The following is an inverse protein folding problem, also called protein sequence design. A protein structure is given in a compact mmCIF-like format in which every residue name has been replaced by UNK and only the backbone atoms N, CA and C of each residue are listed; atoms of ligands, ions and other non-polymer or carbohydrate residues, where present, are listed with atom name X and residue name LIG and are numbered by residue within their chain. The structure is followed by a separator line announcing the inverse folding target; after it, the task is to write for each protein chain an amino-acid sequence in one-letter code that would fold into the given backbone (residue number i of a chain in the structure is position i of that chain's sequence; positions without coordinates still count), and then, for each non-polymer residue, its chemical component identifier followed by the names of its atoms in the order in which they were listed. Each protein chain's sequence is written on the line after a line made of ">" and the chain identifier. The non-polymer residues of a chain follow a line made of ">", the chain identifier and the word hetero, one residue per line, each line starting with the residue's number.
data_IF_871090148408
#
_entry.id   IF_871090148408
#
_cell.length_a   1.000
_cell.length_b   1.000
_cell.length_c   1.000
_cell.angle_alpha   90.00
_cell.angle_beta   90.00
_cell.angle_gamma   90.00
#
_symmetry.space_group_name_H-M   'P 1'
#
loop_
_entity.id
_entity.type
_entity.pdbx_description
1 polymer ?
#
# COMPACT_ATOMS: atom_id res chain seq x y z
N UNK A 1 2.34 -24.41 2.62
CA UNK A 1 2.33 -25.53 3.23
C UNK A 1 1.20 -25.04 4.33
N UNK A 2 -0.16 -25.59 4.56
CA UNK A 2 -0.80 -25.02 5.17
C UNK A 2 -0.93 -25.09 6.86
N UNK A 3 -0.18 -25.55 7.34
CA UNK A 3 0.18 -25.17 8.50
C UNK A 3 0.89 -23.42 8.77
N UNK A 4 1.69 -23.56 7.63
CA UNK A 4 2.03 -21.82 7.92
C UNK A 4 0.62 -20.84 8.37
N UNK A 5 -0.54 -21.39 8.02
CA UNK A 5 -1.68 -20.30 8.82
C UNK A 5 -1.68 -19.19 7.43
N UNK A 6 -1.05 -18.54 5.98
CA UNK A 6 -0.86 -17.47 5.52
C UNK A 6 -1.63 -17.76 4.43
N UNK A 7 -2.17 -18.95 4.34
CA UNK A 7 -3.13 -19.18 3.27
C UNK A 7 -4.78 -19.04 3.42
N UNK A 8 -4.64 -19.25 4.88
CA UNK A 8 -6.23 -19.70 6.01
C UNK A 8 -6.62 -17.57 5.93
N UNK A 9 -5.27 -17.35 6.30
CA UNK A 9 -5.31 -15.79 7.02
C UNK A 9 -5.87 -14.81 5.41
N UNK A 10 -4.93 -15.42 4.38
CA UNK A 10 -4.78 -15.07 2.90
C UNK A 10 -7.02 -15.02 2.46
N UNK A 11 -7.52 -16.23 2.84
CA UNK A 11 -8.59 -16.84 2.13
C UNK A 11 -9.83 -15.83 3.22
N UNK A 12 -9.22 -16.24 4.27
CA UNK A 12 -10.33 -15.28 5.21
C UNK A 12 -10.22 -13.36 5.06
N UNK A 13 -9.21 -12.90 4.44
CA UNK A 13 -9.23 -11.45 4.57
C UNK A 13 -9.57 -11.52 2.36
N UNK A 14 -9.51 -12.14 1.69
CA UNK A 14 -9.89 -12.09 0.68
C UNK A 14 -11.35 -11.70 0.64
N UNK A 15 -12.35 -11.88 1.45
CA UNK A 15 -13.58 -11.49 1.52
C UNK A 15 -13.85 -10.03 1.89
N UNK A 16 -12.96 -9.35 2.45
CA UNK A 16 -12.74 -8.14 2.73
C UNK A 16 -12.60 -7.37 1.12
N UNK A 17 -11.74 -8.09 0.11
CA UNK A 17 -11.49 -7.86 -1.15
C UNK A 17 -12.57 -7.92 -2.63
N UNK A 18 -13.82 -8.47 -1.89
CA UNK A 18 -14.68 -9.24 -2.72
C UNK A 18 -15.82 -8.62 -2.79
N UNK A 19 -15.92 -7.25 -1.83
CA UNK A 19 -16.79 -6.11 -2.19
C UNK A 19 -16.31 -5.11 -3.00
N UNK A 20 -16.43 -6.07 -4.66
CA UNK A 20 -15.44 -5.18 -5.82
C UNK A 20 -16.70 -4.34 -6.16
N UNK A 21 -18.21 -4.41 -5.69
CA UNK A 21 -19.08 -3.51 -6.19
C UNK A 21 -18.76 -1.83 -5.24
N UNK A 22 -18.15 -2.10 -3.57
CA UNK A 22 -18.30 -1.31 -2.43
C UNK A 22 -16.54 -0.19 -2.74
N UNK A 23 -15.61 -0.97 -2.97
CA UNK A 23 -14.13 -0.57 -2.78
C UNK A 23 -14.06 0.10 -4.51
N UNK A 24 -14.86 -0.21 -5.24
CA UNK A 24 -14.73 0.85 -6.67
C UNK A 24 -15.85 1.76 -6.61
N UNK A 25 -16.85 1.87 -5.76
CA UNK A 25 -17.83 2.90 -5.66
C UNK A 25 -17.36 4.03 -5.11
N UNK A 26 -16.45 3.58 -3.75
CA UNK A 26 -15.58 4.11 -2.66
C UNK A 26 -14.70 5.10 -3.47
N UNK A 27 -14.10 4.52 -4.39
CA UNK A 27 -12.79 5.22 -5.16
C UNK A 27 -13.74 6.46 -5.77
N UNK A 28 -14.44 5.35 -6.76
CA UNK A 28 -15.15 6.66 -7.57
C UNK A 28 -15.81 7.92 -6.62
N UNK A 29 -16.01 7.95 -5.47
CA UNK A 29 -16.62 8.71 -4.77
C UNK A 29 -15.68 9.53 -4.15
N UNK A 30 -14.65 9.16 -3.85
CA UNK A 30 -13.50 10.25 -3.55
C UNK A 30 -13.10 10.90 -4.84
N UNK A 31 -12.80 10.40 -5.69
CA UNK A 31 -12.36 10.95 -6.97
C UNK A 31 -13.61 12.51 -7.37
N UNK A 32 -14.69 12.02 -7.28
CA UNK A 32 -15.47 12.67 -7.66
C UNK A 32 -15.72 14.16 -6.74
N UNK A 33 -15.55 13.91 -5.49
CA UNK A 33 -15.34 14.78 -4.51
C UNK A 33 -14.48 15.67 -4.60
N UNK A 34 -13.07 15.08 -4.84
CA UNK A 34 -11.99 15.86 -5.01
C UNK A 34 -12.43 16.60 -6.42
N UNK A 35 -12.40 16.27 -7.73
CA UNK A 35 -12.52 17.14 -8.74
C UNK A 35 -13.52 18.29 -8.01
N UNK A 36 -14.47 18.52 -7.40
CA UNK A 36 -15.53 19.20 -6.88
C UNK A 36 -14.70 20.53 -5.92
N UNK A 37 -13.61 19.98 -5.58
CA UNK A 37 -12.70 20.62 -4.76
C UNK A 37 -11.94 21.37 -5.34
N UNK A 38 -11.35 20.58 -6.98
CA UNK A 38 -10.58 21.37 -7.53
C UNK A 38 -10.80 22.74 -8.16
N UNK A 39 -12.19 22.21 -8.39
CA UNK A 39 -13.22 23.81 -9.08
C UNK A 39 -13.31 24.85 -8.49
N UNK A 40 -13.22 25.08 -6.84
CA UNK A 40 -13.56 26.12 -6.39
C UNK A 40 -12.25 25.88 -5.30
N UNK A 41 -11.12 25.37 -5.55
CA UNK A 41 -9.63 25.32 -5.04
C UNK A 41 -9.19 27.07 -4.24
N UNK A 42 -9.45 27.98 -4.90
CA UNK A 42 -9.02 29.40 -4.41
C UNK A 42 -10.40 30.06 -3.30
N UNK A 43 -11.72 28.75 -3.03
CA UNK A 43 -12.36 29.85 -2.21
C UNK A 43 -12.43 28.50 -1.02
N UNK A 44 -11.67 27.54 -0.82
CA UNK A 44 -11.54 26.45 0.15
C UNK A 44 -11.61 27.48 1.65
N UNK A 45 -12.33 27.12 2.54
CA UNK A 45 -12.83 27.23 4.10
C UNK A 45 -12.01 26.29 4.93
N UNK A 46 -11.99 26.71 5.88
CA UNK A 46 -11.58 25.44 7.03
C UNK A 46 -13.00 24.76 7.32
N UNK A 47 -14.18 24.43 6.81
CA UNK A 47 -15.67 23.75 6.74
C UNK A 47 -15.36 22.96 5.93
N UNK A 48 -14.62 23.30 4.34
CA UNK A 48 -14.14 22.14 3.93
C UNK A 48 -13.39 20.83 4.11
N UNK A 49 -12.79 20.82 4.87
CA UNK A 49 -11.83 20.10 5.19
C UNK A 49 -11.47 19.47 7.25
N UNK A 50 -12.36 19.62 7.76
CA UNK A 50 -12.59 19.87 9.04
C UNK A 50 -11.22 18.48 9.54
N UNK A 51 -11.15 17.96 8.69
CA UNK A 51 -10.20 16.97 9.68
C UNK A 51 -8.71 17.00 8.44
N UNK A 52 -8.52 18.46 8.20
CA UNK A 52 -7.48 18.70 7.44
C UNK A 52 -6.57 18.07 6.48
N UNK A 53 -7.17 17.11 5.64
CA UNK A 53 -6.94 16.06 4.42
C UNK A 53 -7.01 16.49 3.23
N UNK A 54 -7.20 18.45 2.90
CA UNK A 54 -6.96 18.76 1.89
C UNK A 54 -5.78 19.90 2.23
N UNK A 55 -4.99 19.92 2.88
CA UNK A 55 -3.53 20.54 3.25
C UNK A 55 -2.98 20.62 2.19
N UNK A 56 -3.03 19.56 1.02
CA UNK A 56 -2.13 19.29 -0.18
C UNK A 56 -2.54 20.61 -1.34
N UNK A 57 -3.57 20.90 -0.76
CA UNK A 57 -4.04 22.30 -1.50
C UNK A 57 -3.56 24.07 -1.25
N UNK A 58 -3.31 23.85 -0.20
CA UNK A 58 -2.29 24.81 0.40
C UNK A 58 -1.59 25.42 -0.74
N UNK A 59 -1.71 26.63 -1.00
CA UNK A 59 -0.54 27.51 -2.05
C UNK A 59 -0.64 26.57 -3.45
N UNK A 60 -1.44 25.78 -3.77
CA UNK A 60 -1.76 24.80 -4.41
C UNK A 60 -0.78 25.07 -6.33
N UNK A 61 -1.10 26.13 -6.67
CA UNK A 61 -0.95 27.08 -7.66
C UNK A 61 0.44 27.06 -7.74
N UNK A 62 1.77 27.79 -6.29
CA UNK A 62 2.65 27.81 -6.13
C UNK A 62 3.09 26.27 -6.24
N UNK A 63 2.49 25.09 -5.42
CA UNK A 63 3.46 24.00 -4.92
C UNK A 63 3.60 23.15 -6.31
N UNK A 64 2.59 23.44 -7.36
CA UNK A 64 2.86 22.67 -8.42
C UNK A 64 3.50 23.64 -9.49
N UNK A 65 4.49 24.51 -9.68
CA UNK A 65 4.99 25.16 -9.69
C UNK A 65 7.09 24.62 -9.21
N UNK A 66 6.98 23.66 -8.20
CA UNK A 66 7.86 23.20 -7.62
C UNK A 66 8.43 22.43 -8.19
N UNK A 67 10.31 21.87 -7.99
CA UNK A 67 10.94 20.74 -8.94
C UNK A 67 11.21 20.54 -7.34
N UNK A 68 11.65 18.42 -7.54
CA UNK A 68 12.30 17.86 -5.87
C UNK A 68 13.78 18.84 -5.99
N UNK A 69 13.77 19.88 -4.88
CA UNK A 69 15.21 20.29 -4.70
C UNK A 69 15.96 19.59 -3.58
N UNK A 70 15.69 18.14 -3.57
CA UNK A 70 16.88 17.20 -3.27
C UNK A 70 17.39 16.61 -3.91
N UNK A 71 18.71 16.13 -3.16
CA UNK A 71 20.13 15.67 -4.36
C UNK A 71 20.54 14.53 -3.39
N UNK A 72 20.50 14.31 -2.18
CA UNK A 72 21.01 13.25 -1.16
C UNK A 72 19.73 12.09 -0.85
N UNK A 73 20.83 11.09 -0.48
CA UNK A 73 19.81 10.39 0.06
C UNK A 73 19.28 10.63 1.35
N UNK A 74 19.60 10.96 2.03
CA UNK A 74 19.18 11.59 3.33
C UNK A 74 18.04 12.56 3.44
N UNK A 75 18.54 13.71 2.57
CA UNK A 75 17.07 14.65 2.45
C UNK A 75 15.91 14.03 1.46
N UNK A 76 15.71 13.11 0.71
CA UNK A 76 14.88 12.10 0.09
C UNK A 76 14.18 11.17 0.58
N UNK A 77 15.03 10.54 2.31
CA UNK A 77 14.44 9.81 3.13
C UNK A 77 14.36 10.29 4.43
N UNK A 78 14.12 11.67 4.48
CA UNK A 78 13.49 12.31 5.42
C UNK A 78 12.30 12.72 5.56
N UNK A 79 11.17 12.20 6.41
CA UNK A 79 9.83 11.92 6.61
C UNK A 79 9.26 13.25 6.24
N UNK A 80 9.76 14.25 6.73
CA UNK A 80 8.97 16.03 6.14
C UNK A 80 8.98 15.91 4.32
N UNK A 81 9.81 15.21 4.10
CA UNK A 81 10.71 16.02 2.98
C UNK A 81 9.86 14.92 1.77
N UNK A 82 9.51 13.82 2.38
CA UNK A 82 8.70 12.64 2.11
C UNK A 82 7.07 13.22 1.62
N UNK A 83 6.68 13.71 2.87
CA UNK A 83 5.50 14.38 2.96
C UNK A 83 5.08 15.29 2.30
N UNK A 84 6.28 16.52 2.21
CA UNK A 84 6.24 17.51 0.68
C UNK A 84 5.81 16.97 -0.42
N UNK A 85 6.82 15.83 -0.85
CA UNK A 85 6.92 15.09 -1.92
C UNK A 85 5.53 14.38 -2.70
N UNK A 86 4.85 13.66 -1.34
CA UNK A 86 3.40 13.25 -1.69
C UNK A 86 2.08 14.29 -1.85
N UNK A 87 2.49 15.62 -0.86
CA UNK A 87 1.44 16.50 -1.03
C UNK A 87 1.68 16.75 -2.31
N UNK A 88 3.01 17.20 -2.96
CA UNK A 88 2.99 18.15 -4.28
C UNK A 88 2.45 16.81 -5.88
N UNK A 89 2.48 15.47 -5.51
CA UNK A 89 2.09 14.22 -6.01
C UNK A 89 0.50 14.18 -6.02
N UNK A 90 -0.33 13.90 -4.87
CA UNK A 90 -1.60 14.48 -5.03
C UNK A 90 -1.72 15.72 -5.51
N UNK A 91 -1.40 16.57 -5.67
CA UNK A 91 -1.79 17.83 -5.97
C UNK A 91 -1.81 18.28 -7.54
N UNK A 92 -0.89 17.44 -8.36
CA UNK A 92 -0.47 16.78 -9.47
C UNK A 92 -1.73 15.66 -10.53
N UNK A 93 -1.73 14.64 -9.20
CA UNK A 93 -2.51 13.63 -10.01
C UNK A 93 -4.00 14.52 -10.12
N UNK A 94 -4.64 15.24 -9.00
CA UNK A 94 -5.54 15.83 -8.70
C UNK A 94 -6.13 17.09 -9.85
N UNK A 95 -5.08 17.91 -10.37
CA UNK A 95 -4.90 18.92 -11.59
C UNK A 95 -5.05 18.00 -12.27
N UNK A 96 -4.26 17.16 -13.00
CA UNK A 96 -4.40 16.28 -14.19
C UNK A 96 -5.54 15.09 -14.54
N UNK A 97 -6.36 15.03 -13.36
CA UNK A 97 -7.36 14.16 -13.44
C UNK A 97 -8.51 15.09 -13.64
N UNK A 98 -8.16 16.06 -13.41
CA UNK A 98 -9.50 17.44 -13.46
C UNK A 98 -9.21 17.90 -15.05
N UNK A 99 -8.01 18.17 -15.37
CA UNK A 99 -7.78 18.65 -16.71
C UNK A 99 -8.38 17.59 -17.87
N UNK A 100 -8.51 16.59 -17.48
CA UNK A 100 -8.66 15.28 -18.23
C UNK A 100 -9.80 15.07 -18.42
N UNK A 101 -10.93 15.34 -17.53
CA UNK A 101 -12.08 15.34 -17.55
C UNK A 101 -12.71 16.57 -17.88
N UNK A 102 -12.08 17.50 -17.95
CA UNK A 102 -12.56 18.93 -18.22
C UNK A 102 -12.27 19.01 -20.16
N UNK A 103 -11.08 18.08 -20.19
CA UNK A 103 -10.92 18.20 -22.02
C UNK A 103 -12.09 17.13 -22.65
N UNK A 104 -12.25 15.57 -22.11
CA UNK A 104 -13.14 14.98 -22.52
C UNK A 104 -14.90 15.93 -22.55
N UNK A 105 -14.86 16.77 -21.95
CA UNK A 105 -16.20 17.35 -21.43
C UNK A 105 -16.68 17.96 -22.54
N UNK A 106 -14.73 18.55 -23.32
CA UNK A 106 -14.78 20.28 -24.71
C UNK A 106 -15.03 19.21 -25.54
N UNK A 107 -14.79 17.89 -25.71
CA UNK A 107 -14.73 17.20 -26.63
C UNK A 107 -16.48 16.83 -26.54
N UNK A 108 -17.32 17.20 -26.00
CA UNK A 108 -18.67 16.61 -26.03
C UNK A 108 -18.94 15.44 -25.53
N UNK A 109 -18.09 14.55 -24.56
CA UNK A 109 -18.64 13.75 -23.83
C UNK A 109 -19.91 14.11 -22.68
N UNK A 110 -20.41 13.02 -22.50
CA UNK A 110 -21.26 13.08 -21.40
C UNK A 110 -20.98 12.67 -20.33
N UNK A 111 -21.42 13.00 -19.32
CA UNK A 111 -21.25 12.76 -17.88
C UNK A 111 -20.17 11.42 -17.54
N UNK A 112 -21.26 10.45 -18.13
CA UNK A 112 -21.16 9.31 -17.77
C UNK A 112 -19.37 9.04 -18.71
N UNK A 113 -19.76 9.23 -20.26
CA UNK A 113 -19.10 9.15 -21.10
C UNK A 113 -17.32 9.60 -19.92
N UNK A 114 -17.50 10.81 -19.91
CA UNK A 114 -16.18 11.41 -19.06
C UNK A 114 -15.74 11.16 -18.18
N UNK A 115 -16.54 10.45 -17.32
CA UNK A 115 -16.38 9.31 -16.01
C UNK A 115 -15.84 8.32 -16.45
N UNK A 116 -16.21 7.57 -17.76
CA UNK A 116 -15.51 6.11 -17.38
C UNK A 116 -14.06 6.11 -18.48
N UNK A 117 -13.92 6.89 -19.36
CA UNK A 117 -12.66 7.50 -19.83
C UNK A 117 -11.69 8.15 -19.36
N UNK A 118 -12.37 8.54 -18.08
CA UNK A 118 -11.05 9.26 -17.01
C UNK A 118 -11.21 8.49 -15.99
N UNK A 119 -11.03 7.07 -15.82
CA UNK A 119 -11.24 6.18 -14.71
C UNK A 119 -9.65 5.30 -14.29
N UNK A 120 -9.57 4.66 -15.47
CA UNK A 120 -8.06 4.10 -16.20
C UNK A 120 -6.94 5.13 -15.63
N UNK A 121 -5.86 5.26 -14.87
CA UNK A 121 -4.78 6.20 -14.53
C UNK A 121 -5.25 7.58 -14.94
N UNK A 122 -6.15 7.52 -13.90
CA UNK A 122 -6.84 9.47 -13.74
C UNK A 122 -7.13 8.86 -12.18
N UNK A 123 -8.63 9.04 -12.31
CA UNK A 123 -10.14 8.82 -11.15
C UNK A 123 -9.31 7.92 -9.86
N UNK A 124 -9.14 6.85 -10.56
CA UNK A 124 -9.05 5.53 -9.52
C UNK A 124 -7.14 6.01 -8.92
N UNK A 125 -6.09 6.32 -9.65
CA UNK A 125 -4.82 6.76 -9.22
C UNK A 125 -4.95 7.78 -8.27
N UNK A 126 -6.22 9.01 -8.53
CA UNK A 126 -6.34 10.22 -7.68
C UNK A 126 -6.97 9.55 -6.62
N UNK A 127 -7.46 8.60 -5.97
CA UNK A 127 -8.26 8.20 -5.09
C UNK A 127 -7.17 7.67 -4.24
N UNK A 128 -6.32 6.84 -4.71
CA UNK A 128 -5.26 6.00 -3.92
C UNK A 128 -4.09 6.84 -3.47
N UNK A 129 -3.43 7.71 -4.22
CA UNK A 129 -2.85 8.48 -3.97
C UNK A 129 -3.17 9.74 -2.69
N UNK A 130 -4.60 10.19 -2.76
CA UNK A 130 -4.77 10.65 -1.56
C UNK A 130 -5.24 10.15 -0.64
N UNK A 131 -5.79 8.88 -0.15
CA UNK A 131 -5.87 7.86 0.33
C UNK A 131 -4.30 7.68 1.30
N UNK A 132 -3.57 7.65 0.74
CA UNK A 132 -2.00 6.79 0.61
C UNK A 132 -1.48 8.50 1.52
N UNK A 133 -1.51 9.76 1.08
CA UNK A 133 -1.23 10.91 1.46
C UNK A 133 -1.83 11.13 2.96
N UNK A 134 -3.21 10.74 3.00
CA UNK A 134 -3.40 10.54 4.05
C UNK A 134 -3.09 9.92 5.03
N UNK A 135 -2.99 8.82 5.24
CA UNK A 135 -2.32 7.86 5.92
C UNK A 135 -0.49 8.23 6.09
N UNK A 136 -0.05 8.47 5.23
CA UNK A 136 1.64 8.99 5.30
C UNK A 136 1.29 10.34 6.26
N UNK A 137 0.52 10.99 6.20
CA UNK A 137 0.56 12.63 7.45
C UNK A 137 -0.22 11.73 8.53
N UNK A 138 -1.14 11.36 8.89
CA UNK A 138 -1.89 10.93 9.58
C UNK A 138 -0.63 10.03 11.03
N UNK A 139 0.20 8.70 9.94
CA UNK A 139 1.07 8.16 10.30
C UNK A 139 2.55 8.89 10.96
N UNK A 140 3.11 10.26 10.49
CA UNK A 140 3.81 10.87 10.85
C UNK A 140 3.49 11.66 11.90
N UNK A 141 1.92 12.56 11.91
CA UNK A 141 2.19 13.15 12.63
C UNK A 141 1.34 12.35 14.32
N UNK A 142 0.73 11.26 14.26
CA UNK A 142 0.90 10.41 15.37
C UNK A 142 2.41 9.88 16.25
N UNK A 143 3.26 9.84 15.09
CA UNK A 143 4.99 9.05 15.83
C UNK A 143 5.43 10.93 15.90
N UNK A 144 5.70 11.63 15.72
CA UNK A 144 5.72 13.03 16.17
C UNK A 144 6.13 13.32 17.70
N UNK A 145 4.37 13.39 18.22
CA UNK A 145 3.80 13.33 19.05
C UNK A 145 3.54 12.16 20.07
N UNK A 146 4.53 10.82 20.08
CA UNK A 146 4.83 9.89 20.70
C UNK A 146 5.80 10.14 21.69
N UNK A 147 5.18 10.34 22.90
CA UNK A 147 6.49 10.25 24.27
C UNK A 147 7.60 9.78 24.35
N UNK A 148 7.94 9.00 23.64
CA UNK A 148 9.06 7.91 24.02
C UNK A 148 10.03 8.47 22.84
N UNK A 149 11.21 8.93 23.25
CA UNK A 149 11.98 8.98 22.17
C UNK A 149 12.42 8.36 21.45
N UNK A 150 13.17 6.79 22.06
CA UNK A 150 13.79 5.84 21.17
C UNK A 150 12.79 5.16 20.26
N UNK A 151 11.54 4.89 20.76
CA UNK A 151 10.59 4.11 19.85
C UNK A 151 9.74 5.58 19.09
N UNK A 152 10.17 6.98 19.18
CA UNK A 152 9.48 7.96 18.42
C UNK A 152 10.47 7.47 17.03
N UNK A 153 11.88 7.50 17.31
CA UNK A 153 12.85 7.19 16.44
C UNK A 153 13.01 6.06 15.70
N UNK A 154 12.42 4.93 15.90
CA UNK A 154 12.10 3.63 15.26
C UNK A 154 11.14 4.09 14.35
N UNK A 155 10.10 4.56 14.98
CA UNK A 155 8.80 4.94 14.30
C UNK A 155 8.93 5.85 13.43
N UNK A 156 9.92 6.99 13.71
CA UNK A 156 9.91 7.71 12.38
C UNK A 156 10.54 7.28 11.14
N UNK A 157 11.69 6.01 11.27
CA UNK A 157 12.55 5.24 10.38
C UNK A 157 11.46 4.45 9.72
N UNK A 158 9.98 3.95 10.36
CA UNK A 158 8.71 3.40 9.62
C UNK A 158 8.02 4.05 8.44
N UNK A 159 7.83 5.90 9.50
CA UNK A 159 7.32 6.23 8.31
C UNK A 159 8.14 6.65 7.71
N UNK A 160 9.25 6.89 7.12
CA UNK A 160 10.23 7.29 6.33
C UNK A 160 10.21 5.74 5.22
N UNK A 161 10.02 4.57 5.34
CA UNK A 161 10.03 3.53 5.01
C UNK A 161 8.54 3.43 4.28
N UNK A 162 7.63 3.39 5.12
CA UNK A 162 6.27 3.68 4.27
C UNK A 162 6.37 4.55 3.27
N UNK A 163 6.20 5.71 3.22
CA UNK A 163 6.32 7.14 2.96
C UNK A 163 7.39 7.06 1.40
N UNK A 164 8.22 6.44 1.56
CA UNK A 164 9.51 6.46 0.41
C UNK A 164 9.02 5.13 -0.60
N UNK A 165 8.52 3.92 0.15
CA UNK A 165 7.99 2.34 -0.67
C UNK A 165 6.75 3.03 -1.14
N UNK A 166 5.75 4.22 -0.95
CA UNK A 166 4.73 3.90 -1.61
C UNK A 166 5.19 5.62 -2.80
N UNK A 167 5.60 6.02 -2.46
CA UNK A 167 6.07 7.08 -3.52
C UNK A 167 7.09 6.56 -4.63
N UNK A 168 8.20 5.61 -4.51
CA UNK A 168 8.71 4.32 -5.58
C UNK A 168 7.73 4.45 -6.36
N UNK A 169 6.33 3.56 -6.20
CA UNK A 169 5.65 3.22 -6.94
C UNK A 169 4.86 4.06 -7.64
N UNK A 170 5.00 5.32 -7.49
CA UNK A 170 4.68 6.32 -8.15
C UNK A 170 5.51 7.28 -8.74
N UNK A 171 6.96 7.07 -8.71
CA UNK A 171 7.75 7.44 -9.60
C UNK A 171 7.68 7.94 -11.31
N UNK A 172 6.75 6.94 -11.81
CA UNK A 172 6.34 7.56 -13.03
C UNK A 172 5.77 8.77 -13.27
N UNK A 173 4.97 8.94 -12.22
CA UNK A 173 4.08 10.11 -12.26
C UNK A 173 4.76 11.45 -11.55
N UNK A 174 6.07 11.29 -11.02
CA UNK A 174 6.52 12.49 -10.63
C UNK A 174 7.39 13.01 -11.29
N UNK A 175 8.19 11.75 -12.41
CA UNK A 175 9.04 12.37 -13.77
C UNK A 175 8.23 12.87 -14.99
N UNK A 176 6.47 11.82 -15.11
CA UNK A 176 6.04 12.94 -16.00
C UNK A 176 5.37 14.06 -15.55
N UNK A 177 5.08 14.69 -14.85
CA UNK A 177 4.77 15.89 -13.95
C UNK A 177 6.20 16.42 -13.79
N UNK A 178 7.37 16.03 -14.08
CA UNK A 178 8.22 17.04 -13.74
C UNK A 178 9.15 17.50 -12.55
N UNK A 179 8.63 16.82 -11.67
CA UNK A 179 8.87 16.79 -10.16
C UNK A 179 10.29 16.05 -9.81
N UNK A 180 10.61 15.20 -10.19
CA UNK A 180 11.66 14.28 -10.09
C UNK A 180 12.41 14.66 -11.89
N UNK A 181 13.96 14.63 -11.39
CA UNK A 181 14.58 14.99 -12.73
C UNK A 181 15.63 13.91 -11.92
N UNK A 182 16.68 13.63 -13.35
CA UNK A 182 17.92 12.95 -13.11
C UNK A 182 17.58 11.57 -12.54
N UNK A 183 18.51 11.92 -11.43
CA UNK A 183 18.86 10.46 -10.79
C UNK A 183 18.43 10.03 -9.38
N UNK A 184 17.42 11.48 -8.85
CA UNK A 184 16.49 11.49 -7.86
C UNK A 184 15.71 10.15 -7.43
N UNK A 185 15.06 9.58 -8.59
CA UNK A 185 14.66 8.11 -8.11
C UNK A 185 15.72 7.05 -8.03
N UNK A 186 16.38 7.02 -8.13
CA UNK A 186 17.77 6.23 -7.88
C UNK A 186 18.37 6.32 -6.62
N UNK A 187 18.26 7.67 -6.08
CA UNK A 187 18.54 7.66 -4.52
C UNK A 187 17.43 7.82 -4.22
N UNK A 188 16.15 7.50 -3.82
CA UNK A 188 14.88 7.36 -3.22
C UNK A 188 15.23 5.62 -3.12
N UNK A 189 14.83 4.93 -4.47
CA UNK A 189 15.64 3.20 -4.04
C UNK A 189 16.44 2.71 -3.28
N UNK A 190 17.55 3.91 -2.96
CA UNK A 190 19.02 3.22 -2.53
C UNK A 190 18.31 4.09 -0.91
N UNK A 191 17.55 5.01 -0.87
CA UNK A 191 17.06 5.12 0.47
C UNK A 191 16.44 4.32 1.19
N UNK A 192 15.22 3.64 0.52
CA UNK A 192 14.38 2.38 0.78
C UNK A 192 15.57 1.34 1.35
N UNK A 193 16.36 0.84 0.40
CA UNK A 193 17.21 -0.27 1.23
C UNK A 193 17.80 0.02 2.51
N UNK A 194 18.26 1.48 2.32
CA UNK A 194 19.16 1.54 3.48
C UNK A 194 18.11 2.19 4.84
N UNK A 195 16.87 2.53 4.74
CA UNK A 195 16.05 2.20 5.36
C UNK A 195 15.54 0.85 6.04
N UNK A 196 15.64 0.00 5.05
CA UNK A 196 14.83 -1.66 5.26
C UNK A 196 16.35 -1.90 6.23
N UNK A 197 17.49 -1.58 6.09
CA UNK A 197 18.86 -2.17 7.13
C UNK A 197 18.71 -1.20 8.35
N UNK A 198 18.23 -0.04 8.33
CA UNK A 198 18.28 0.58 9.70
C UNK A 198 17.02 -0.21 10.35
N UNK A 199 16.09 -0.76 9.77
CA UNK A 199 15.05 -1.08 10.74
C UNK A 199 15.28 -2.32 11.30
N UNK A 200 15.75 -3.13 9.84
CA UNK A 200 16.47 -4.76 10.10
C UNK A 200 16.28 -5.20 11.96
N UNK A 201 17.34 -4.31 12.50
CA UNK A 201 17.35 -4.78 13.99
C UNK A 201 16.14 -4.63 14.90
N UNK A 202 15.55 -4.00 14.62
CA UNK A 202 14.42 -3.47 15.35
C UNK A 202 12.85 -4.41 14.77
N UNK A 203 13.17 -5.40 13.66
CA UNK A 203 12.10 -5.81 12.84
C UNK A 203 11.51 -7.06 13.90
N UNK A 204 11.82 -7.74 14.29
CA UNK A 204 11.25 -8.95 15.20
C UNK A 204 10.72 -7.97 16.39
N UNK A 205 11.50 -7.34 17.51
CA UNK A 205 10.82 -6.55 18.13
C UNK A 205 9.22 -5.79 17.74
N UNK A 206 9.44 -4.99 16.73
CA UNK A 206 8.42 -4.51 16.00
C UNK A 206 7.05 -5.65 16.09
N UNK A 207 7.27 -6.57 15.06
CA UNK A 207 6.05 -7.49 14.68
C UNK A 207 5.63 -7.87 16.09
N UNK A 208 6.71 -8.45 17.12
CA UNK A 208 6.19 -9.20 17.98
C UNK A 208 4.97 -7.90 19.04
N UNK A 209 4.76 -6.51 19.10
CA UNK A 209 4.36 -5.49 19.75
C UNK A 209 2.61 -6.00 18.53
N UNK A 210 2.78 -6.26 17.75
CA UNK A 210 1.05 -6.73 16.41
C UNK A 210 0.98 -7.95 16.65
N UNK A 211 1.45 -9.08 16.83
CA UNK A 211 1.86 -10.31 17.12
C UNK A 211 1.07 -11.16 17.69
N UNK A 212 -0.87 -11.70 17.47
CA UNK A 212 -1.40 -12.51 18.25
C UNK A 212 -0.94 -13.45 19.04
N UNK A 213 -1.18 -13.62 20.41
CA UNK A 213 -0.68 -14.79 20.99
C UNK A 213 -0.08 -16.56 19.76
N UNK A 214 0.75 -17.25 19.82
CA UNK A 214 1.32 -18.19 19.12
C UNK A 214 -0.36 -18.80 18.99
N UNK A 215 -1.65 -19.08 19.49
CA UNK A 215 -2.38 -20.02 19.53
C UNK A 215 -3.65 -19.00 18.66
N UNK A 216 -3.53 -18.27 18.76
CA UNK A 216 -4.09 -17.16 17.32
C UNK A 216 -3.72 -17.03 16.19
N UNK A 217 -2.20 -17.18 15.86
CA UNK A 217 -1.73 -16.98 15.03
C UNK A 217 -1.72 -18.38 14.21
N UNK A 218 -1.55 -19.55 14.73
CA UNK A 218 -2.04 -21.42 14.04
C UNK A 218 -1.16 -20.96 13.36
N UNK A 219 0.52 -20.58 13.34
CA UNK A 219 1.16 -20.80 12.27
C UNK A 219 2.26 -21.28 12.80
N UNK A 220 2.98 -22.03 11.87
CA UNK A 220 4.14 -23.17 12.55
C UNK A 220 5.21 -22.36 12.59
N UNK A 221 5.43 -21.11 11.18
CA UNK A 221 6.44 -20.46 10.99
C UNK A 221 6.43 -19.25 12.14
N UNK A 222 5.16 -19.03 12.41
CA UNK A 222 5.06 -17.25 13.24
C UNK A 222 5.31 -17.78 14.24
N UNK A 223 5.54 -18.81 15.00
CA UNK A 223 5.72 -19.52 16.59
C UNK A 223 6.84 -18.46 17.24
N UNK A 224 6.42 -17.91 18.44
CA UNK A 224 7.26 -16.64 19.00
C UNK A 224 8.89 -17.64 19.62
N UNK A 225 9.05 -18.66 19.80
CA UNK A 225 10.12 -19.57 19.84
C UNK A 225 11.35 -19.39 18.74
N UNK A 226 11.21 -19.03 17.40
CA UNK A 226 11.89 -18.96 16.63
C UNK A 226 12.47 -19.97 15.52
N UNK A 227 11.55 -21.34 15.97
CA UNK A 227 11.92 -22.76 16.19
C UNK A 227 11.50 -23.33 14.75
N UNK A 228 11.19 -22.85 13.45
CA UNK A 228 10.36 -22.87 12.59
C UNK A 228 10.52 -24.13 12.35
N UNK A 229 12.16 -24.98 11.51
CA UNK A 229 11.85 -26.11 11.04
C UNK A 229 11.38 -27.38 12.03
N UNK A 230 11.58 -27.65 13.13
CA UNK A 230 11.39 -27.94 14.19
C UNK A 230 9.61 -28.36 14.22
N UNK A 231 8.98 -26.67 14.29
CA UNK A 231 7.44 -27.28 14.37
C UNK A 231 6.66 -27.53 12.74
N UNK A 232 7.69 -27.42 11.60
CA UNK A 232 7.14 -27.55 10.52
C UNK A 232 7.44 -29.34 10.53
N UNK A 233 8.47 -29.85 10.92
CA UNK A 233 8.47 -31.39 10.98
C UNK A 233 7.53 -31.96 11.81
N UNK A 234 7.41 -31.06 13.28
CA UNK A 234 6.52 -31.77 13.93
C UNK A 234 5.21 -32.06 13.34
N UNK A 235 4.83 -30.84 12.83
CA UNK A 235 3.50 -30.78 12.17
C UNK A 235 3.23 -31.78 11.13
N UNK A 236 4.24 -32.12 10.07
CA UNK A 236 4.47 -33.25 8.95
C UNK A 236 4.33 -34.54 9.98
N UNK A 237 4.76 -35.10 10.95
CA UNK A 237 4.77 -36.08 11.51
C UNK A 237 3.80 -35.98 12.60
N UNK A 238 3.17 -35.43 12.68
CA UNK A 238 1.55 -35.91 13.43
C UNK A 238 0.41 -35.67 12.48
N UNK A 239 0.65 -35.14 11.73
CA UNK A 239 -0.58 -35.28 10.83
C UNK A 239 -1.23 -36.48 10.86
N UNK A 240 -2.64 -36.61 10.64
CA UNK A 240 -3.33 -37.69 10.41
C UNK A 240 -2.73 -38.85 9.29
N UNK A 241 -2.33 -39.84 9.20
CA UNK A 241 -2.22 -40.53 8.26
C UNK A 241 -1.08 -40.17 7.36
N UNK A 242 0.02 -39.45 8.18
CA UNK A 242 1.56 -38.85 7.36
C UNK A 242 2.35 -39.88 7.16
N UNK A 243 2.25 -40.75 8.13
CA UNK A 243 3.58 -42.13 8.08
C UNK A 243 2.48 -43.30 7.53
N UNK A 244 1.24 -42.95 7.29
CA UNK A 244 0.54 -44.68 6.73
C UNK A 244 0.38 -44.42 4.90
N UNK A 245 0.25 -45.56 4.31
CA UNK A 245 -0.09 -45.63 3.15
C UNK A 245 -1.30 -44.92 2.60
N UNK A 246 -1.55 -44.30 1.45
CA UNK A 246 -2.67 -43.36 0.96
C UNK A 246 -3.73 -44.35 0.86
N UNK A 247 -4.78 -44.55 1.00
CA UNK A 247 -6.23 -45.66 1.08
C UNK A 247 -6.30 -45.72 -0.28
N UNK A 248 -6.20 -45.19 -1.26
CA UNK A 248 -5.62 -45.15 -2.72
C UNK A 248 -4.67 -45.64 -2.55
N UNK A 249 -3.82 -46.26 -2.64
CA UNK A 249 -2.06 -46.50 -3.02
C UNK A 249 -2.12 -47.58 -3.88
N UNK A 250 -3.01 -48.74 -3.59
CA UNK A 250 -3.22 -50.06 -4.17
C UNK A 250 -4.16 -49.11 -5.83
N UNK A 251 -4.98 -48.54 -6.10
CA UNK A 251 -5.39 -47.95 -7.06
C UNK A 251 -4.61 -47.61 -7.96
N UNK A 252 -3.80 -46.54 -7.53
CA UNK A 252 -2.56 -45.89 -8.54
C UNK A 252 -1.67 -47.25 -8.93
N UNK A 253 -1.54 -47.90 -7.78
CA UNK A 253 0.04 -49.06 -8.19
C UNK A 253 -0.71 -49.99 -8.94
N UNK A 254 -2.26 -50.46 -8.79
CA UNK A 254 -2.32 -52.21 -9.70
C UNK A 254 -3.60 -51.23 -10.52
N UNK A 255 -3.11 -49.75 -11.48
CA UNK A 255 -4.62 -49.57 -11.72
C UNK A 255 -4.93 -50.40 -13.26
N UNK A 256 -3.90 -51.30 -13.69
CA UNK A 256 -3.70 -51.87 -14.81
C UNK A 256 -5.11 -53.49 -14.44
N UNK A 257 -4.75 -53.60 -13.10
CA UNK A 257 -5.71 -54.89 -12.83
C UNK A 257 -7.46 -54.42 -12.61
N UNK A 258 -7.32 -52.83 -12.41
CA UNK A 258 -8.66 -52.79 -12.18
C UNK A 258 -9.56 -52.15 -13.65
N UNK A 259 -8.57 -52.10 -14.79
CA UNK A 259 -9.33 -50.88 -16.07
C UNK A 259 -9.74 -52.52 -16.97
N UNK A 260 -9.73 -54.08 -16.94
CA UNK A 260 -10.31 -55.23 -17.39
C UNK A 260 -11.93 -55.24 -17.19
N UNK A 261 -12.03 -54.89 -15.72
CA UNK A 261 -13.26 -54.72 -15.26
C UNK A 261 -14.36 -53.69 -15.66
N UNK A 262 -13.96 -52.90 -16.50
CA UNK A 262 -15.01 -51.59 -16.84
C UNK A 262 -15.16 -51.43 -18.54
N UNK A 263 -14.58 -52.35 -18.95
CA UNK A 263 -14.70 -52.47 -20.93
C UNK A 263 -15.92 -53.64 -20.94
#
# INVERSE_FOLDING_TARGET
>A
HPAAGIGDIRNDNDANCTYEGENSLLVQQASNWLLGVWARRRQLTADDSPLGTLGFLDNVDQLLQETCPWNTIEDIIEPTNIIHMYKWLTAYTLKSTYDKVAKLKSAGRDNFQAKNESQAYNAVALSVVYGENYVLNNFYSTVKNFPDAACRNVLLRLVSLYGAFILEKQLATLYIGGYFSGTQGLLLREGILRLCAQVTPDAVALVDTLAPPDWCLKSVLGKSDGEAYKHIQSSVMTYPGALERPHWWRDVVYWRSYTPAKL
#
